data_IF_450487653809
#
_entry.id   IF_450487653809
#
_cell.length_a   1.000
_cell.length_b   1.000
_cell.length_c   1.000
_cell.angle_alpha   90.00
_cell.angle_beta   90.00
_cell.angle_gamma   90.00
#
_symmetry.space_group_name_H-M   'P 1'
#
loop_
_entity.id
_entity.type
_entity.pdbx_description
1 polymer ?
#
# COMPACT_ATOMS: atom_id res chain seq x y z
N UNK A 1 -27.66 -15.69 -31.73
CA UNK A 1 -27.04 -15.74 -30.42
C UNK A 1 -25.46 -15.04 -30.39
N UNK A 2 -25.35 -13.98 -29.52
CA UNK A 2 -24.68 -13.33 -29.62
C UNK A 2 -23.84 -13.81 -27.82
N UNK A 3 -23.08 -14.36 -28.11
CA UNK A 3 -21.83 -14.85 -27.04
C UNK A 3 -21.33 -13.91 -26.25
N UNK A 4 -21.64 -13.28 -25.29
CA UNK A 4 -21.84 -12.44 -24.39
C UNK A 4 -20.15 -12.58 -23.71
N UNK A 5 -18.82 -12.14 -25.05
CA UNK A 5 -17.46 -12.23 -24.51
C UNK A 5 -17.39 -11.24 -23.21
N UNK A 6 -17.34 -12.47 -22.03
CA UNK A 6 -16.99 -11.89 -20.51
C UNK A 6 -15.99 -10.90 -20.63
N UNK A 7 -15.45 -9.85 -20.67
CA UNK A 7 -14.52 -9.02 -20.36
C UNK A 7 -13.67 -9.77 -19.49
N UNK A 8 -12.50 -9.92 -19.50
CA UNK A 8 -11.52 -10.28 -18.87
C UNK A 8 -11.09 -9.96 -17.60
N UNK A 9 -11.30 -10.26 -16.52
CA UNK A 9 -10.85 -9.74 -15.16
C UNK A 9 -9.54 -9.08 -14.54
N UNK A 10 -9.44 -7.66 -14.69
CA UNK A 10 -8.15 -7.74 -13.70
C UNK A 10 -7.42 -8.02 -12.56
N UNK A 11 -6.35 -8.21 -12.55
CA UNK A 11 -5.64 -9.05 -11.72
C UNK A 11 -5.05 -7.98 -10.61
N UNK A 12 -5.07 -8.11 -9.61
CA UNK A 12 -4.76 -7.66 -8.28
C UNK A 12 -3.45 -8.23 -7.61
N UNK A 13 -2.36 -8.57 -7.75
CA UNK A 13 -1.51 -9.39 -6.80
C UNK A 13 -1.14 -9.26 -5.90
N UNK A 14 -1.58 -9.84 -4.49
CA UNK A 14 -1.34 -9.55 -3.47
C UNK A 14 -0.65 -10.47 -2.43
N UNK A 15 0.16 -10.25 -1.76
CA UNK A 15 0.44 -11.08 -0.50
C UNK A 15 1.00 -9.95 0.53
N UNK A 16 0.29 -11.29 2.04
CA UNK A 16 0.48 -9.94 3.12
C UNK A 16 1.26 -11.12 4.03
N UNK A 17 2.12 -11.00 4.97
CA UNK A 17 2.52 -12.26 5.87
C UNK A 17 3.43 -11.02 6.88
N UNK A 18 3.07 -11.59 7.98
CA UNK A 18 3.78 -11.83 9.39
C UNK A 18 5.30 -12.33 8.91
N UNK A 19 6.39 -11.56 9.42
CA UNK A 19 7.72 -12.42 9.41
C UNK A 19 8.47 -13.11 10.92
N UNK A 20 9.37 -13.53 10.89
CA UNK A 20 9.74 -13.74 11.77
C UNK A 20 10.18 -13.25 13.11
N UNK A 21 10.96 -11.77 12.93
CA UNK A 21 11.15 -10.67 13.63
C UNK A 21 9.98 -10.28 13.74
N UNK A 22 8.89 -10.83 13.57
CA UNK A 22 7.58 -9.71 14.17
C UNK A 22 7.42 -8.79 13.54
N UNK A 23 7.57 -8.27 12.35
CA UNK A 23 7.40 -7.43 11.18
C UNK A 23 6.36 -7.62 9.99
N UNK A 24 5.79 -6.71 9.73
CA UNK A 24 5.04 -7.28 8.68
C UNK A 24 5.45 -6.97 6.94
N UNK A 25 5.36 -7.62 5.97
CA UNK A 25 5.38 -7.18 4.78
C UNK A 25 3.98 -7.28 4.19
N UNK A 26 3.82 -6.50 2.74
CA UNK A 26 2.53 -6.44 2.44
C UNK A 26 2.73 -6.08 1.81
N UNK A 27 2.73 -6.48 0.12
CA UNK A 27 2.86 -5.91 -1.24
C UNK A 27 1.51 -6.31 -2.38
N UNK A 28 1.19 -5.38 -2.71
CA UNK A 28 0.04 -5.17 -3.56
C UNK A 28 0.58 -4.64 -5.00
N UNK A 29 -0.07 -5.29 -6.45
CA UNK A 29 0.26 -4.60 -7.81
C UNK A 29 -1.26 -4.93 -8.53
N UNK A 30 -0.98 -3.86 -9.32
CA UNK A 30 -1.73 -4.09 -10.73
C UNK A 30 -1.45 -3.85 -12.17
N UNK A 31 -1.06 -4.40 -13.00
CA UNK A 31 -0.65 -3.75 -14.36
C UNK A 31 -2.00 -3.13 -15.40
N UNK A 32 -1.12 -1.91 -15.21
CA UNK A 32 -2.02 -0.85 -16.64
C UNK A 32 -1.20 -0.79 -17.83
N UNK A 33 -2.37 -0.73 -18.86
CA UNK A 33 -1.43 -0.70 -20.24
C UNK A 33 -0.60 -0.08 -20.46
N UNK A 34 0.10 -0.43 -21.50
CA UNK A 34 1.23 -0.11 -21.75
C UNK A 34 1.30 1.65 -22.05
N UNK A 35 0.50 2.32 -22.53
CA UNK A 35 -0.19 3.86 -22.52
C UNK A 35 0.59 4.50 -21.58
N UNK A 36 0.72 4.14 -19.89
CA UNK A 36 0.91 4.28 -19.07
C UNK A 36 2.70 4.31 -18.84
N UNK A 37 3.20 3.78 -19.70
CA UNK A 37 4.51 3.99 -19.37
C UNK A 37 5.15 5.16 -19.57
N UNK A 38 5.88 5.43 -18.41
CA UNK A 38 6.54 7.00 -18.62
C UNK A 38 5.67 8.30 -18.23
N UNK A 39 4.43 7.71 -18.20
CA UNK A 39 2.95 8.97 -17.94
C UNK A 39 2.81 9.05 -16.34
N UNK A 40 3.41 7.78 -15.47
CA UNK A 40 2.43 8.09 -13.69
C UNK A 40 3.78 7.51 -13.36
N UNK A 41 4.37 8.22 -12.55
CA UNK A 41 5.62 8.84 -11.83
C UNK A 41 5.35 7.87 -10.29
N UNK A 42 6.25 7.83 -9.02
CA UNK A 42 5.85 7.33 -7.98
C UNK A 42 4.61 8.25 -7.20
N UNK A 43 5.54 9.62 -7.36
CA UNK A 43 4.69 10.89 -6.99
C UNK A 43 3.38 10.89 -6.86
N UNK A 44 3.45 10.61 -8.21
CA UNK A 44 1.49 10.81 -8.63
C UNK A 44 0.65 9.81 -7.73
N UNK A 45 1.52 8.65 -7.67
CA UNK A 45 0.90 7.54 -7.21
C UNK A 45 0.72 7.68 -5.74
N UNK A 46 1.77 8.72 -4.92
CA UNK A 46 1.76 8.59 -3.77
C UNK A 46 0.28 9.93 -3.36
N UNK A 47 0.39 11.03 -4.49
CA UNK A 47 -0.69 11.78 -4.39
C UNK A 47 -1.58 11.36 -4.29
N UNK A 48 -2.20 10.91 -5.48
CA UNK A 48 -3.24 10.03 -5.64
C UNK A 48 -3.69 8.99 -4.22
N UNK A 49 -2.97 8.40 -3.49
CA UNK A 49 -3.00 7.69 -2.93
C UNK A 49 -3.37 8.83 -1.35
N UNK A 50 -2.87 9.84 -0.81
CA UNK A 50 -3.15 10.60 0.14
C UNK A 50 -4.84 11.04 -0.33
N UNK A 51 -5.08 11.43 -1.50
CA UNK A 51 -6.24 11.88 -1.71
C UNK A 51 -7.38 10.81 -1.65
N UNK A 52 -7.38 9.40 -2.19
CA UNK A 52 -7.58 8.01 -1.98
C UNK A 52 -8.45 7.74 -0.16
N UNK A 53 -7.23 7.92 0.71
CA UNK A 53 -7.35 7.82 1.60
C UNK A 53 -8.26 8.78 2.47
N UNK A 54 -7.99 10.29 1.98
CA UNK A 54 -9.10 11.24 2.61
C UNK A 54 -10.71 10.92 2.19
N UNK A 55 -10.40 10.78 0.65
CA UNK A 55 -12.01 10.48 0.93
C UNK A 55 -12.68 8.84 0.84
N UNK A 56 -11.73 7.98 0.88
CA UNK A 56 -12.63 6.59 1.76
C UNK A 56 -12.33 6.37 3.19
N UNK A 57 -11.71 7.14 4.44
CA UNK A 57 -12.44 7.56 5.20
C UNK A 57 -12.81 8.18 5.84
N UNK A 58 -13.41 9.19 4.85
CA UNK A 58 -14.45 10.45 4.79
C UNK A 58 -13.59 11.34 5.82
N UNK A 59 -12.27 11.42 5.73
CA UNK A 59 -11.71 12.67 6.22
C UNK A 59 -11.46 12.29 7.60
N UNK A 60 -11.93 11.30 8.53
CA UNK A 60 -11.22 10.13 9.42
C UNK A 60 -9.94 10.54 9.29
N UNK A 61 -9.39 10.00 8.62
CA UNK A 61 -7.63 9.90 8.57
C UNK A 61 -7.07 11.03 7.84
N UNK A 62 -6.24 11.94 7.95
CA UNK A 62 -5.52 13.17 7.29
C UNK A 62 -4.46 12.94 6.77
N UNK A 63 -4.02 12.51 5.31
CA UNK A 63 -2.87 12.60 5.09
C UNK A 63 -2.66 14.16 5.24
N UNK A 64 -1.17 14.59 6.22
CA UNK A 64 -0.67 15.88 6.51
C UNK A 64 0.59 15.62 5.77
N UNK A 65 1.22 16.57 4.71
CA UNK A 65 2.55 16.71 4.06
C UNK A 65 3.18 17.88 4.16
N UNK A 66 4.48 17.87 5.24
CA UNK A 66 5.41 19.06 5.65
C UNK A 66 6.41 18.38 5.01
N UNK A 67 7.03 19.51 4.25
CA UNK A 67 8.99 19.40 4.12
C UNK A 67 9.21 17.67 3.47
N UNK A 68 9.71 17.22 4.45
CA UNK A 68 9.98 15.58 4.36
C UNK A 68 9.65 15.01 5.21
N UNK A 69 8.30 15.28 5.95
CA UNK A 69 7.39 14.62 6.67
C UNK A 69 5.76 14.31 6.12
N UNK A 70 5.58 12.96 6.62
CA UNK A 70 4.30 12.61 5.93
C UNK A 70 3.60 12.35 7.30
N UNK A 71 2.31 12.54 7.75
CA UNK A 71 1.79 11.99 8.67
C UNK A 71 -0.03 11.39 8.08
N UNK A 72 -0.36 10.42 8.93
CA UNK A 72 -1.65 10.37 9.07
C UNK A 72 -2.29 10.52 10.36
N UNK A 73 -3.12 11.61 10.38
CA UNK A 73 -3.44 11.84 11.49
C UNK A 73 -5.18 11.86 11.66
N UNK A 74 -5.35 11.64 13.14
CA UNK A 74 -7.00 11.26 13.46
C UNK A 74 -7.70 12.62 13.35
N UNK A 75 -9.01 12.80 12.01
CA UNK A 75 -9.74 13.44 13.11
C UNK A 75 -9.33 14.66 13.51
N UNK A 76 -9.08 15.99 12.52
CA UNK A 76 -8.56 17.08 12.99
C UNK A 76 -7.51 17.50 14.20
N UNK A 77 -7.14 16.49 14.65
CA UNK A 77 -6.66 16.06 16.31
C UNK A 77 -4.64 16.17 15.69
N UNK A 78 -4.06 16.64 16.58
CA UNK A 78 -2.74 16.46 16.73
C UNK A 78 -1.91 14.60 16.32
N UNK A 79 -2.86 13.91 16.99
CA UNK A 79 -2.63 12.41 17.08
C UNK A 79 -2.17 11.75 15.75
N UNK A 80 -1.15 11.83 15.08
CA UNK A 80 -0.77 10.66 14.06
C UNK A 80 -0.69 9.28 14.60
N UNK A 81 -1.48 8.67 13.35
CA UNK A 81 -1.70 7.12 13.31
C UNK A 81 -0.24 6.54 13.28
N UNK A 82 0.34 6.87 12.21
CA UNK A 82 1.47 6.61 11.60
C UNK A 82 2.43 8.01 10.79
N UNK A 83 3.91 8.12 11.18
CA UNK A 83 4.42 8.86 10.59
C UNK A 83 5.48 8.93 9.52
N UNK A 84 5.86 9.29 9.00
CA UNK A 84 7.23 8.85 8.09
C UNK A 84 7.76 9.82 7.34
N UNK A 85 9.20 9.49 7.43
CA UNK A 85 10.07 10.81 7.18
C UNK A 85 9.91 9.89 5.08
N UNK A 86 10.02 11.05 4.15
CA UNK A 86 9.53 11.51 2.84
C UNK A 86 10.97 11.13 2.33
N UNK A 87 11.70 10.40 1.38
CA UNK A 87 13.04 10.51 0.51
C UNK A 87 12.86 10.90 -0.76
N UNK A 88 13.86 11.27 -0.98
CA UNK A 88 13.95 11.86 -2.53
C UNK A 88 13.34 10.65 -3.78
N UNK A 89 12.43 10.58 -4.74
CA UNK A 89 12.08 9.56 -5.59
C UNK A 89 13.57 8.71 -6.30
N UNK A 90 13.58 7.29 -5.79
CA UNK A 90 14.56 6.90 -6.45
C UNK A 90 14.63 6.26 -7.91
N UNK A 91 15.61 6.67 -9.33
CA UNK A 91 15.21 6.12 -10.58
C UNK A 91 16.31 4.94 -10.42
N UNK A 92 16.04 3.34 -10.80
CA UNK A 92 17.08 2.70 -11.14
C UNK A 92 16.68 2.36 -12.44
N UNK A 93 17.17 1.73 -13.43
CA UNK A 93 17.32 1.38 -14.63
C UNK A 93 16.07 0.83 -14.96
N UNK A 94 15.33 -0.07 -14.45
CA UNK A 94 13.84 -0.65 -14.75
C UNK A 94 13.15 -0.55 -13.37
N UNK A 95 12.84 0.76 -12.91
CA UNK A 95 12.08 1.31 -11.87
C UNK A 95 12.19 2.47 -11.20
N UNK A 96 11.46 3.31 -10.93
CA UNK A 96 10.94 4.11 -10.37
C UNK A 96 10.18 3.87 -8.81
N UNK A 97 10.91 4.17 -8.00
CA UNK A 97 10.38 4.39 -6.23
C UNK A 97 10.38 5.84 -5.74
N UNK A 98 9.18 5.88 -4.95
CA UNK A 98 9.12 6.36 -3.68
C UNK A 98 8.45 6.06 -2.41
N UNK A 99 9.95 6.64 -1.31
CA UNK A 99 9.71 5.90 -0.32
C UNK A 99 9.48 6.35 0.73
N UNK A 100 8.51 6.25 1.70
CA UNK A 100 8.45 6.52 3.09
C UNK A 100 8.50 5.73 3.78
N UNK A 101 10.04 6.59 4.94
CA UNK A 101 10.26 5.51 5.97
C UNK A 101 9.24 5.83 7.26
N UNK A 102 9.03 4.92 7.68
CA UNK A 102 8.29 5.10 9.31
C UNK A 102 9.02 5.74 10.26
N UNK A 103 8.46 7.06 10.57
CA UNK A 103 8.84 7.52 12.07
C UNK A 103 8.73 7.78 12.98
N UNK A 104 7.36 7.28 13.35
CA UNK A 104 6.51 7.54 14.75
C UNK A 104 5.41 7.25 13.99
N UNK A 105 4.40 7.56 15.35
CA UNK A 105 3.02 7.32 15.12
C UNK A 105 1.93 6.31 16.38
N UNK A 106 0.88 5.95 16.53
CA UNK A 106 0.23 5.80 17.28
C UNK A 106 0.15 3.79 17.10
N UNK A 107 0.30 3.76 15.79
CA UNK A 107 0.13 2.54 15.28
C UNK A 107 1.79 1.22 15.35
N UNK A 108 2.76 2.40 15.55
CA UNK A 108 4.10 1.53 15.53
C UNK A 108 4.33 1.41 17.05
N UNK A 109 5.46 0.74 16.85
CA UNK A 109 6.14 0.02 18.42
C UNK A 109 6.87 1.00 18.59
N UNK A 110 7.40 1.43 19.81
CA UNK A 110 7.98 3.06 20.32
C UNK A 110 9.46 2.26 19.91
N UNK A 111 9.74 1.53 20.09
CA UNK A 111 11.47 0.88 20.04
C UNK A 111 11.66 0.46 18.29
N UNK A 112 10.86 0.70 17.46
CA UNK A 112 10.78 0.29 16.51
C UNK A 112 9.95 1.44 15.10
N UNK A 113 10.35 2.32 15.96
CA UNK A 113 9.56 3.77 15.04
C UNK A 113 10.68 4.49 13.88
N UNK A 114 11.52 4.06 13.25
CA UNK A 114 12.63 4.21 12.70
C UNK A 114 12.75 2.88 11.37
N UNK A 115 12.01 1.87 12.18
CA UNK A 115 11.84 0.74 11.21
C UNK A 115 10.67 0.75 10.34
N UNK A 116 10.95 0.37 8.94
CA UNK A 116 9.17 0.06 7.94
C UNK A 116 9.82 0.73 7.08
N UNK A 117 8.69 0.81 5.51
CA UNK A 117 8.66 1.89 5.14
C UNK A 117 7.80 1.25 4.00
N UNK A 118 7.41 2.03 3.68
CA UNK A 118 5.76 2.13 2.58
C UNK A 118 6.50 2.68 1.34
N UNK A 119 6.41 1.77 0.47
CA UNK A 119 6.87 2.07 -1.28
C UNK A 119 5.97 2.39 -2.40
N UNK A 120 5.83 3.48 -3.29
CA UNK A 120 4.85 3.36 -4.64
C UNK A 120 6.03 3.25 -5.54
N UNK A 121 6.02 2.02 -6.29
CA UNK A 121 6.95 1.43 -7.58
C UNK A 121 6.50 1.32 -8.58
N UNK A 122 7.07 2.25 -10.07
CA UNK A 122 6.44 2.38 -10.68
C UNK A 122 7.37 1.37 -11.96
N UNK A 123 7.11 0.17 -12.47
CA UNK A 123 7.89 -0.51 -13.20
C UNK A 123 7.41 -0.98 -14.70
N UNK A 124 7.95 -0.59 -15.73
CA UNK A 124 7.82 -1.22 -17.06
C UNK A 124 7.66 -2.94 -16.56
N UNK A 125 6.94 -3.44 -17.65
CA UNK A 125 6.73 -4.76 -17.82
C UNK A 125 6.42 -5.17 -19.09
N UNK A 126 6.90 -6.11 -19.80
CA UNK A 126 5.99 -6.59 -21.05
C UNK A 126 4.59 -6.16 -21.30
N UNK A 127 3.84 -6.37 -20.80
CA UNK A 127 2.31 -6.66 -20.46
C UNK A 127 1.92 -4.61 -19.95
N UNK A 128 2.82 -4.03 -19.80
CA UNK A 128 2.17 -2.44 -19.39
C UNK A 128 2.76 -1.81 -18.17
N UNK A 129 2.42 -1.15 -17.66
CA UNK A 129 3.23 -0.33 -16.48
C UNK A 129 2.64 -1.13 -15.25
N UNK A 130 3.85 -1.60 -14.45
CA UNK A 130 3.36 -2.01 -13.18
C UNK A 130 3.17 -1.27 -11.95
N UNK A 131 1.98 -1.13 -11.16
CA UNK A 131 2.38 -0.33 -10.35
C UNK A 131 1.95 -1.37 -8.97
N UNK A 132 2.90 -0.80 -7.82
CA UNK A 132 3.35 -1.29 -7.00
C UNK A 132 3.61 -0.59 -5.51
N UNK A 133 2.43 -1.11 -4.54
CA UNK A 133 2.22 -0.68 -3.15
C UNK A 133 3.19 -1.25 -2.38
N UNK A 134 3.87 -1.54 -1.85
CA UNK A 134 4.62 -2.37 -0.68
C UNK A 134 4.93 -1.52 0.47
N UNK A 135 4.65 -2.25 1.54
CA UNK A 135 4.91 -2.30 3.09
C UNK A 135 6.02 -3.23 3.27
N UNK A 136 7.12 -3.11 3.65
CA UNK A 136 8.07 -3.55 4.22
C UNK A 136 8.80 -3.32 5.77
N UNK A 137 8.89 -4.45 6.60
CA UNK A 137 9.79 -4.11 8.07
C UNK A 137 9.12 -3.24 8.58
N UNK A 138 7.24 -2.74 8.54
CA UNK A 138 6.27 -2.38 9.79
C UNK A 138 6.51 -3.11 10.94
N UNK A 139 6.35 -2.99 12.42
CA UNK A 139 6.19 -3.15 13.31
C UNK A 139 5.25 -2.80 13.68
N UNK A 140 3.86 -3.23 13.61
CA UNK A 140 2.69 -2.60 14.43
C UNK A 140 2.87 -2.95 15.81
N UNK A 141 2.29 -1.94 16.07
CA UNK A 141 2.22 -1.59 17.57
C UNK A 141 1.54 -2.84 18.38
N UNK A 142 0.06 -3.24 17.77
CA UNK A 142 -0.60 -4.30 18.11
C UNK A 142 -0.20 -5.60 18.35
N UNK A 143 0.94 -5.99 17.87
CA UNK A 143 1.64 -7.14 18.01
C UNK A 143 2.66 -7.30 18.98
N UNK A 144 3.21 -6.01 19.16
CA UNK A 144 4.75 -5.80 20.43
C UNK A 144 5.83 -6.68 19.33
N UNK A 145 6.61 -6.33 20.61
CA UNK A 145 8.21 -7.62 20.18
C UNK A 145 8.01 -9.01 20.19
N UNK A 146 7.23 -9.29 20.93
CA UNK A 146 6.67 -10.86 20.93
C UNK A 146 5.33 -11.01 21.28
N UNK A 147 4.83 -11.12 19.77
CA UNK A 147 3.28 -11.42 19.66
C UNK A 147 2.82 -12.56 20.18
N UNK A 148 1.89 -12.58 20.65
CA UNK A 148 0.74 -13.89 21.25
C UNK A 148 0.07 -14.16 20.10
N UNK A 149 -0.47 -15.35 19.80
CA UNK A 149 -1.39 -15.77 19.20
C UNK A 149 -2.83 -15.12 19.05
N UNK A 150 -3.88 -14.04 20.52
CA UNK A 150 -4.47 -13.60 20.58
C UNK A 150 -4.14 -12.11 19.87
N UNK A 151 -2.80 -11.24 19.67
CA UNK A 151 -2.55 -10.12 19.76
C UNK A 151 -2.40 -10.34 17.99
N UNK A 152 -1.99 -11.49 17.36
CA UNK A 152 -1.78 -11.88 16.19
C UNK A 152 -3.13 -11.86 15.04
N UNK A 153 -4.34 -12.83 16.24
CA UNK A 153 -5.51 -12.36 15.84
C UNK A 153 -6.18 -11.17 15.19
N UNK A 154 -6.37 -10.12 16.57
CA UNK A 154 -6.21 -8.85 17.10
C UNK A 154 -5.63 -8.72 15.55
N UNK A 155 -4.54 -7.94 15.59
CA UNK A 155 -3.80 -8.00 13.92
C UNK A 155 -4.48 -7.72 12.92
N UNK A 156 -4.58 -9.59 12.37
CA UNK A 156 -5.30 -9.80 11.58
C UNK A 156 -6.59 -9.27 11.06
N UNK A 157 -7.31 -9.14 11.59
CA UNK A 157 -8.46 -8.63 11.74
C UNK A 157 -8.38 -7.38 11.48
N UNK A 158 -8.26 -6.57 12.35
CA UNK A 158 -8.47 -5.18 11.91
C UNK A 158 -7.13 -4.79 11.33
N UNK A 159 -6.03 -4.15 11.61
CA UNK A 159 -5.29 -3.41 11.07
C UNK A 159 -4.57 -3.96 9.52
N UNK A 160 -4.31 -5.20 9.62
CA UNK A 160 -4.31 -6.00 8.60
C UNK A 160 -5.17 -6.18 7.53
N UNK A 161 -6.50 -6.40 7.67
CA UNK A 161 -7.69 -6.52 6.97
C UNK A 161 -7.99 -5.05 6.73
N UNK A 162 -7.71 -4.07 7.03
CA UNK A 162 -8.14 -2.60 6.36
C UNK A 162 -7.12 -2.72 5.63
N UNK A 163 -5.71 -2.38 5.69
CA UNK A 163 -4.42 -2.22 4.93
C UNK A 163 -5.24 -3.23 3.94
N UNK A 164 -5.63 -4.31 3.17
CA UNK A 164 -5.30 -4.62 2.25
C UNK A 164 -6.37 -4.70 1.74
N UNK A 165 -7.75 -3.86 2.06
CA UNK A 165 -8.98 -3.49 1.44
C UNK A 165 -8.85 -1.90 1.14
N UNK A 166 -7.84 -1.30 1.86
CA UNK A 166 -7.04 -0.20 1.59
C UNK A 166 -6.62 -0.31 0.22
N UNK A 167 -5.29 -0.90 0.36
CA UNK A 167 -4.54 -0.94 -1.23
C UNK A 167 -5.25 -1.70 -2.04
N UNK A 168 -5.76 -2.63 -2.08
CA UNK A 168 -6.62 -3.07 -3.76
C UNK A 168 -8.26 -2.15 -3.85
N UNK A 169 -8.61 -1.56 -3.20
CA UNK A 169 -9.83 -0.61 -3.45
C UNK A 169 -8.90 0.74 -4.41
N UNK A 170 -7.70 0.95 -3.66
CA UNK A 170 -7.06 1.74 -4.17
C UNK A 170 -6.47 1.67 -5.87
N UNK A 171 -5.79 0.61 -5.80
CA UNK A 171 -5.43 0.51 -7.39
C UNK A 171 -6.65 -0.06 -8.17
N UNK A 172 -7.75 -0.38 -7.65
CA UNK A 172 -8.95 -0.78 -8.35
C UNK A 172 -9.29 0.58 -9.35
N UNK A 173 -9.45 1.56 -7.90
CA UNK A 173 -9.44 3.17 -8.16
C UNK A 173 -8.46 3.75 -9.42
N UNK A 174 -7.68 3.67 -8.78
CA UNK A 174 -6.56 4.15 -9.70
C UNK A 174 -6.77 3.44 -11.24
N UNK A 175 -6.63 2.70 -11.43
CA UNK A 175 -7.09 2.04 -12.78
C UNK A 175 -8.36 2.15 -13.51
N UNK A 176 -8.95 2.62 -12.61
CA UNK A 176 -10.84 3.32 -13.27
C UNK A 176 -10.66 4.41 -13.74
N UNK A 177 -9.53 5.44 -12.96
CA UNK A 177 -9.48 6.76 -13.17
C UNK A 177 -8.81 7.26 -14.14
N UNK A 178 -7.83 6.09 -14.77
CA UNK A 178 -6.94 6.33 -15.81
C UNK A 178 -7.51 5.86 -17.06
N UNK A 179 -8.23 4.64 -17.19
CA UNK A 179 -8.66 4.19 -18.09
C UNK A 179 -10.30 4.50 -18.63
N UNK A 180 -10.56 5.21 -16.91
CA UNK A 180 -12.91 5.53 -17.50
C UNK A 180 -13.33 4.21 -17.28
N UNK A 181 -12.89 3.23 -17.16
CA UNK A 181 -13.71 1.67 -17.42
C UNK A 181 -13.67 1.23 -15.81
N UNK A 182 -14.56 0.80 -14.90
CA UNK A 182 -14.60 -0.21 -14.08
C UNK A 182 -14.32 -1.30 -14.12
N UNK A 183 -12.92 -1.98 -13.39
CA UNK A 183 -12.36 -3.24 -14.35
C UNK A 183 -13.23 -3.95 -12.73
N UNK A 184 -13.69 -5.01 -13.61
CA UNK A 184 -13.74 -6.65 -12.73
C UNK A 184 -12.51 -7.00 -11.95
N UNK A 185 -12.52 -6.93 -10.87
CA UNK A 185 -11.84 -7.06 -10.22
C UNK A 185 -11.05 -8.92 -9.68
N UNK A 186 -10.42 -9.38 -9.96
CA UNK A 186 -10.01 -10.15 -9.14
C UNK A 186 -8.41 -10.42 -8.29
N UNK A 187 -8.33 -10.77 -6.90
CA UNK A 187 -7.58 -10.71 -5.98
C UNK A 187 -6.69 -12.08 -6.42
N UNK A 188 -5.56 -11.92 -6.72
CA UNK A 188 -4.31 -13.52 -6.77
C UNK A 188 -3.31 -13.10 -5.46
N UNK A 189 -3.58 -14.55 -4.95
CA UNK A 189 -2.52 -14.42 -3.99
C UNK A 189 -0.97 -14.66 -4.80
N UNK A 190 0.02 -13.69 -4.21
CA UNK A 190 1.30 -14.13 -4.57
C UNK A 190 2.27 -14.64 -2.81
N UNK A 191 3.34 -15.11 -3.19
CA UNK A 191 4.17 -15.64 -2.25
C UNK A 191 5.71 -15.20 -2.66
N UNK A 192 6.04 -13.97 -2.38
CA UNK A 192 7.35 -13.00 -2.75
C UNK A 192 7.83 -13.75 -1.46
N UNK A 193 7.79 -13.29 -0.28
CA UNK A 193 8.42 -13.52 1.05
C UNK A 193 8.19 -15.13 1.60
N UNK A 194 8.66 -16.01 2.62
CA UNK A 194 8.17 -16.79 3.40
C UNK A 194 7.74 -16.28 4.69
N UNK A 195 6.67 -16.38 5.70
CA UNK A 195 6.03 -15.63 6.20
C UNK A 195 4.67 -16.47 7.05
N UNK A 196 4.32 -15.55 8.39
CA UNK A 196 3.34 -16.42 8.89
C UNK A 196 1.71 -15.68 7.53
N UNK A 197 1.07 -16.23 7.04
CA UNK A 197 -0.25 -15.39 6.64
C UNK A 197 -0.96 -15.01 7.57
N UNK A 198 -1.05 -13.24 6.97
CA UNK A 198 -1.96 -12.36 8.23
C UNK A 198 -3.12 -12.35 7.37
#
# INVERSE_FOLDING_TARGET
MLEKRRKPRKKIGLQQVLLQDSSVFSIQWIVLPPAYIGQLTPNDLLSRYFHYIRMFTMSLIRPYQAHDTVEFRLLNTGISLISFTSHPPTSSENSETATLSISGGFLVQKDNCSRGELSFISKPVPSGLKIVLQLSNYCPMLLGTKPSRLRKIIYRITQAYIHKIVTVRFLAKTYYELEGVRPSIKVVKARIKKGETT
#
